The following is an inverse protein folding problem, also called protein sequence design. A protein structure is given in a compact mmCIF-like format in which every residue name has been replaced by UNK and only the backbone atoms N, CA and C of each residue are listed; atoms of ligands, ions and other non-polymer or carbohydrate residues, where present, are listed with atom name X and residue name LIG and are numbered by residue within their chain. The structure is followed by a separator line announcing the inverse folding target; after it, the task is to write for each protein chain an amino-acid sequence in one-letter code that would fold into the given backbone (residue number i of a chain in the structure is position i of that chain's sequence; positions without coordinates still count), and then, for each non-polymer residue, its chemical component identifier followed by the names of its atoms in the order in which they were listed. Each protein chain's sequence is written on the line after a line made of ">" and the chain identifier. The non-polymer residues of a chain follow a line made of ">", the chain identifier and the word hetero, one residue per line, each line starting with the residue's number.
data_IF_914870166136
#
_entry.id   IF_914870166136
#
_cell.length_a   1.000
_cell.length_b   1.000
_cell.length_c   1.000
_cell.angle_alpha   90.00
_cell.angle_beta   90.00
_cell.angle_gamma   90.00
#
_symmetry.space_group_name_H-M   'P 1'
#
loop_
_entity.id
_entity.type
_entity.pdbx_description
1 polymer ?
#
# COMPACT_ATOMS: atom_id res chain seq x y z
N UNK A 1 20.30 -18.34 -8.18
CA UNK A 1 18.83 -18.57 -7.23
C UNK A 1 18.31 -18.76 -5.98
N UNK A 2 19.50 -19.07 -4.91
CA UNK A 2 19.15 -19.11 -3.74
C UNK A 2 19.53 -18.28 -2.59
N UNK A 3 19.64 -16.58 -3.15
CA UNK A 3 20.40 -15.94 -1.90
C UNK A 3 19.21 -14.21 -2.00
N UNK A 4 17.86 -14.48 -2.57
CA UNK A 4 17.23 -13.12 -2.47
C UNK A 4 15.68 -13.30 -1.51
N UNK A 5 15.61 -14.77 -1.91
CA UNK A 5 13.96 -15.08 -1.27
C UNK A 5 13.59 -14.48 0.09
N UNK A 6 15.03 -14.77 0.88
CA UNK A 6 14.74 -14.62 2.43
C UNK A 6 14.94 -13.22 2.76
N UNK A 7 15.43 -12.38 2.16
CA UNK A 7 15.11 -10.53 2.09
C UNK A 7 13.58 -10.10 1.50
N UNK A 8 12.59 -10.89 0.80
CA UNK A 8 11.93 -10.10 0.65
C UNK A 8 10.75 -11.28 1.71
N UNK A 9 11.10 -11.13 2.93
CA UNK A 9 10.20 -12.46 3.73
C UNK A 9 10.28 -12.05 5.13
N UNK A 10 10.41 -11.13 5.58
CA UNK A 10 10.14 -10.55 7.05
C UNK A 10 10.20 -9.16 7.33
N UNK A 11 10.82 -8.31 7.27
CA UNK A 11 10.07 -6.85 7.35
C UNK A 11 10.36 -5.71 6.50
N UNK A 12 10.66 -6.27 5.35
CA UNK A 12 10.73 -4.73 4.19
C UNK A 12 9.00 -5.03 3.39
N UNK A 13 8.29 -6.22 3.86
CA UNK A 13 7.08 -6.06 3.21
C UNK A 13 6.01 -5.62 3.95
N UNK A 14 5.67 -5.27 4.97
CA UNK A 14 4.95 -4.47 5.36
C UNK A 14 5.26 -3.15 5.21
N UNK A 15 6.75 -2.76 5.36
CA UNK A 15 7.44 -1.05 5.05
C UNK A 15 6.92 -0.84 3.56
N UNK A 16 6.74 -1.86 2.55
CA UNK A 16 7.09 -1.19 1.76
C UNK A 16 5.91 -1.02 0.85
N UNK A 17 4.65 -1.68 1.30
CA UNK A 17 3.16 -2.01 1.11
C UNK A 17 2.62 -0.57 2.11
N UNK A 18 3.36 0.15 3.05
CA UNK A 18 3.54 1.28 3.85
C UNK A 18 3.64 2.25 2.85
N UNK A 19 4.84 2.25 2.14
CA UNK A 19 5.56 3.49 1.40
C UNK A 19 4.49 3.17 -0.02
N UNK A 20 3.95 2.07 -0.54
CA UNK A 20 3.40 2.01 -1.69
C UNK A 20 1.54 2.85 -1.14
N UNK A 21 1.14 2.36 0.11
CA UNK A 21 0.46 3.59 0.73
C UNK A 21 0.40 4.68 0.40
N UNK A 22 1.83 5.19 0.82
CA UNK A 22 2.41 6.67 0.83
C UNK A 22 2.85 7.26 -0.52
N UNK A 23 3.17 6.15 -1.77
CA UNK A 23 3.19 6.74 -3.45
C UNK A 23 1.93 6.81 -3.88
N UNK A 24 1.14 5.84 -3.18
CA UNK A 24 -0.11 5.91 -4.56
C UNK A 24 -1.24 6.83 -4.06
N UNK A 25 -0.54 7.58 -2.93
CA UNK A 25 -1.13 9.55 -2.98
C UNK A 25 -0.72 10.22 -3.23
N UNK A 26 0.02 9.64 -4.47
CA UNK A 26 0.85 10.50 -5.39
C UNK A 26 1.49 11.95 -4.72
N UNK A 27 1.41 13.03 -5.88
CA UNK A 27 1.72 14.41 -5.14
C UNK A 27 0.79 15.96 -4.94
N UNK A 28 0.13 14.98 -4.50
CA UNK A 28 -1.17 15.32 -3.56
C UNK A 28 -2.04 14.36 -2.51
N UNK A 29 -1.44 14.88 -1.39
CA UNK A 29 -1.51 13.83 -0.40
C UNK A 29 -3.34 14.08 0.12
N UNK A 30 -3.51 14.95 -0.30
CA UNK A 30 -5.33 15.58 0.59
C UNK A 30 -5.87 14.56 -0.76
N UNK A 31 -5.71 14.55 -2.27
CA UNK A 31 -6.73 13.81 -3.29
C UNK A 31 -6.13 12.41 -2.56
N UNK A 32 -5.11 11.91 -2.33
CA UNK A 32 -4.57 10.57 -2.19
C UNK A 32 -5.31 10.25 -1.22
N UNK A 33 -5.63 10.61 0.29
CA UNK A 33 -6.29 10.05 1.17
C UNK A 33 -7.96 10.21 0.96
N UNK A 34 -8.29 11.10 0.02
CA UNK A 34 -9.70 10.89 0.21
C UNK A 34 -9.91 9.68 -1.05
N UNK A 35 -8.87 9.35 -1.86
CA UNK A 35 -9.14 8.18 -2.65
C UNK A 35 -9.27 6.87 -2.05
N UNK A 36 -8.13 6.86 -1.33
CA UNK A 36 -7.83 5.52 -0.34
C UNK A 36 -8.80 5.45 0.47
N UNK A 37 -9.58 6.32 0.72
CA UNK A 37 -11.11 6.34 1.85
C UNK A 37 -12.28 6.33 1.36
N UNK A 38 -12.32 6.45 -0.19
CA UNK A 38 -13.49 6.12 -0.77
C UNK A 38 -13.12 4.63 -2.04
N UNK A 39 -12.46 4.30 -1.94
CA UNK A 39 -11.83 2.92 -2.15
C UNK A 39 -12.27 1.64 -0.74
N UNK A 40 -11.59 2.05 -0.10
CA UNK A 40 -12.06 1.20 1.53
C UNK A 40 -13.02 1.01 1.41
N UNK A 41 -13.81 2.03 1.35
CA UNK A 41 -15.68 2.03 2.03
C UNK A 41 -16.06 1.71 0.85
N UNK A 42 -16.17 2.01 -0.35
CA UNK A 42 -16.47 0.98 -1.94
C UNK A 42 -15.96 -0.70 -1.53
N UNK A 43 -15.31 -1.48 -1.05
CA UNK A 43 -14.55 -2.63 -1.55
C UNK A 43 -15.40 -3.02 0.31
N UNK A 44 -15.64 -2.52 0.98
CA UNK A 44 -16.67 -2.89 2.41
C UNK A 44 -17.93 -2.95 2.03
N UNK A 45 -18.40 -1.78 1.66
CA UNK A 45 -19.42 -2.29 0.74
C UNK A 45 -19.95 -3.44 -0.51
N UNK A 46 -18.88 -4.19 -0.75
CA UNK A 46 -18.85 -5.06 -2.49
C UNK A 46 -18.68 -6.43 -1.74
N UNK A 47 -18.30 -6.40 -0.39
CA UNK A 47 -17.84 -7.70 0.39
C UNK A 47 -19.32 -8.77 0.52
#
# INVERSE_FOLDING_TARGET
>A
MHSDAQFAGSSSVPAHVDMMGLIGMGNNPMVGATVACAVAVEEALNA
#
